data_IF_881125559193
#
_entry.id   IF_881125559193
#
_cell.length_a   1.000
_cell.length_b   1.000
_cell.length_c   1.000
_cell.angle_alpha   90.00
_cell.angle_beta   90.00
_cell.angle_gamma   90.00
#
_symmetry.space_group_name_H-M   'P 1'
#
loop_
_entity.id
_entity.type
_entity.pdbx_description
1 polymer ?
#
# COMPACT_ATOMS: atom_id res chain seq x y z
N UNK A 1 61.19 34.48 -38.20
CA UNK A 1 60.80 34.73 -37.22
C UNK A 1 59.29 34.85 -37.07
N UNK A 2 59.02 33.91 -36.30
CA UNK A 2 58.96 33.27 -35.11
C UNK A 2 58.47 34.55 -34.16
N UNK A 3 57.18 34.58 -33.52
CA UNK A 3 56.62 34.54 -32.12
C UNK A 3 55.11 33.85 -32.07
N UNK A 4 54.65 32.97 -32.05
CA UNK A 4 53.31 32.67 -31.40
C UNK A 4 53.34 32.68 -29.59
N UNK A 5 52.96 32.93 -29.02
CA UNK A 5 52.70 32.80 -27.41
C UNK A 5 51.07 33.41 -27.41
N UNK A 6 50.49 32.99 -25.98
CA UNK A 6 50.59 32.20 -24.98
C UNK A 6 49.29 32.24 -24.34
N UNK A 7 48.45 31.19 -24.25
CA UNK A 7 46.86 31.35 -23.62
C UNK A 7 47.54 30.98 -22.04
N UNK A 8 46.82 31.61 -21.26
CA UNK A 8 47.49 32.06 -19.86
C UNK A 8 46.25 30.88 -19.38
N UNK A 9 46.93 29.12 -18.64
CA UNK A 9 45.83 28.38 -18.71
C UNK A 9 45.81 28.94 -16.77
N UNK A 10 44.33 29.02 -15.91
CA UNK A 10 44.54 28.98 -14.59
C UNK A 10 44.28 27.86 -13.81
N UNK A 11 45.29 27.48 -13.63
CA UNK A 11 45.24 26.23 -12.74
C UNK A 11 44.28 26.34 -10.60
N UNK A 12 43.53 25.73 -11.12
CA UNK A 12 42.57 25.51 -10.08
C UNK A 12 43.32 24.70 -8.88
N UNK A 13 43.69 25.64 -8.10
CA UNK A 13 44.81 25.05 -7.27
C UNK A 13 43.60 24.15 -6.00
N UNK A 14 43.37 23.06 -6.45
CA UNK A 14 42.23 22.22 -5.12
C UNK A 14 43.29 21.92 -3.93
N UNK A 15 42.96 22.60 -3.44
CA UNK A 15 43.89 22.48 -1.61
C UNK A 15 43.09 20.87 -1.58
N UNK A 16 44.12 19.84 -1.20
CA UNK A 16 43.69 18.49 -1.15
C UNK A 16 43.34 19.13 0.92
N UNK A 17 42.55 18.61 1.20
CA UNK A 17 42.58 18.47 2.82
C UNK A 17 43.13 17.31 3.30
N UNK A 18 44.10 17.48 4.63
CA UNK A 18 44.87 16.33 5.64
C UNK A 18 43.97 15.00 5.21
N UNK A 19 44.30 14.50 5.06
CA UNK A 19 43.96 12.87 5.39
C UNK A 19 43.75 13.00 7.05
N UNK A 20 43.16 12.79 7.69
CA UNK A 20 43.13 12.90 9.32
C UNK A 20 43.21 11.28 9.06
N UNK A 21 44.11 10.68 9.88
CA UNK A 21 44.48 9.40 10.47
C UNK A 21 43.74 8.93 11.54
N UNK A 22 42.57 8.12 11.80
CA UNK A 22 41.58 7.95 12.46
C UNK A 22 42.26 6.71 13.34
N UNK A 23 42.79 7.20 14.27
CA UNK A 23 43.25 6.30 15.38
C UNK A 23 42.20 5.49 15.66
N UNK A 24 42.23 4.04 15.60
CA UNK A 24 41.58 2.58 15.95
C UNK A 24 41.18 2.77 17.28
N UNK A 25 41.62 3.59 18.04
CA UNK A 25 41.81 3.37 19.74
C UNK A 25 40.93 3.67 20.43
N UNK A 26 39.74 4.86 20.29
CA UNK A 26 39.28 5.42 20.93
C UNK A 26 37.45 4.79 20.99
N UNK A 27 37.28 3.99 20.31
CA UNK A 27 35.40 3.82 19.93
C UNK A 27 35.22 3.16 21.50
N UNK A 28 35.91 2.47 21.90
CA UNK A 28 35.24 1.72 23.11
C UNK A 28 34.99 2.16 24.54
N UNK A 29 34.49 3.08 25.05
CA UNK A 29 34.35 4.40 25.77
C UNK A 29 33.14 4.44 26.15
N UNK A 30 31.79 4.23 25.04
CA UNK A 30 29.90 4.56 25.18
C UNK A 30 29.43 3.58 24.90
N UNK A 31 29.62 2.64 25.06
CA UNK A 31 28.18 2.29 25.41
C UNK A 31 27.67 1.97 26.75
N UNK A 32 26.62 2.72 26.40
CA UNK A 32 25.67 2.46 28.12
C UNK A 32 25.37 1.48 28.42
N UNK A 33 25.68 0.98 29.59
CA UNK A 33 25.69 -0.39 30.25
C UNK A 33 23.69 -0.84 30.24
N UNK A 34 23.13 -1.59 29.19
CA UNK A 34 21.86 -1.80 29.13
C UNK A 34 21.42 -2.67 30.25
N UNK A 35 20.50 -2.18 31.47
CA UNK A 35 19.93 -3.20 32.45
C UNK A 35 19.17 -4.05 31.61
N UNK A 36 19.43 -5.34 32.45
CA UNK A 36 19.16 -6.73 32.10
C UNK A 36 17.31 -6.85 31.75
N UNK A 37 17.25 -7.60 31.04
CA UNK A 37 15.42 -7.50 30.54
C UNK A 37 14.77 -8.81 31.14
N UNK A 38 13.55 -8.28 31.78
CA UNK A 38 13.04 -9.24 32.61
C UNK A 38 12.31 -10.34 31.58
N UNK A 39 12.27 -11.70 32.21
CA UNK A 39 11.73 -12.90 31.79
C UNK A 39 10.42 -12.76 31.24
N UNK A 40 9.81 -13.12 30.28
CA UNK A 40 8.93 -13.60 29.53
C UNK A 40 7.91 -14.21 30.81
N UNK A 41 6.94 -13.69 31.44
CA UNK A 41 6.11 -14.53 32.09
C UNK A 41 4.72 -15.07 30.88
N UNK A 42 4.73 -16.71 30.41
CA UNK A 42 4.31 -17.05 29.64
C UNK A 42 2.69 -16.92 30.62
N UNK A 43 1.62 -16.21 30.02
CA UNK A 43 0.23 -16.34 30.03
C UNK A 43 -0.12 -17.52 29.76
N UNK A 44 -1.61 -18.25 30.93
CA UNK A 44 -1.86 -19.24 30.01
C UNK A 44 -3.34 -18.91 29.23
N UNK A 45 -3.50 -19.55 28.04
CA UNK A 45 -4.88 -18.80 26.94
C UNK A 45 -5.74 -18.99 27.78
N UNK A 46 -7.10 -18.34 27.79
CA UNK A 46 -8.00 -18.48 28.27
C UNK A 46 -8.68 -19.38 27.39
N UNK A 47 -9.46 -20.22 28.12
CA UNK A 47 -10.63 -21.41 27.70
C UNK A 47 -11.77 -20.76 27.26
N UNK A 48 -11.87 -20.68 25.72
CA UNK A 48 -13.55 -20.41 25.12
C UNK A 48 -14.26 -21.09 25.59
N UNK A 49 -15.36 -20.55 25.92
CA UNK A 49 -16.57 -21.95 26.02
C UNK A 49 -17.28 -22.44 24.74
N UNK A 50 -17.20 -23.92 24.38
CA UNK A 50 -18.04 -23.68 22.69
C UNK A 50 -19.79 -23.97 23.20
N UNK A 51 -20.39 -23.33 23.20
CA UNK A 51 -21.92 -23.98 22.59
C UNK A 51 -22.57 -22.82 22.43
N UNK A 52 -22.78 -22.38 21.48
CA UNK A 52 -23.36 -21.51 20.12
C UNK A 52 -24.08 -22.40 19.33
N UNK A 53 -25.04 -23.26 19.25
CA UNK A 53 -25.81 -23.75 18.44
C UNK A 53 -27.21 -23.08 17.81
N UNK A 54 -27.01 -21.94 16.50
CA UNK A 54 -27.93 -21.82 16.23
C UNK A 54 -28.76 -22.54 15.42
N UNK A 55 -29.83 -22.87 15.82
CA UNK A 55 -30.89 -23.54 15.32
C UNK A 55 -31.43 -22.82 13.67
N UNK A 56 -31.41 -23.58 12.70
CA UNK A 56 -31.57 -22.71 11.19
C UNK A 56 -32.78 -22.94 10.71
N UNK A 57 -33.93 -24.03 11.52
CA UNK A 57 -35.18 -24.13 11.23
C UNK A 57 -36.28 -22.94 11.35
N UNK A 58 -36.17 -21.81 12.34
CA UNK A 58 -36.79 -21.19 12.76
C UNK A 58 -36.96 -19.93 11.85
N UNK A 59 -36.18 -19.20 10.99
CA UNK A 59 -36.00 -18.28 10.21
C UNK A 59 -36.79 -18.25 9.02
N UNK A 60 -37.62 -19.61 8.50
CA UNK A 60 -38.53 -19.76 7.37
C UNK A 60 -39.69 -19.29 7.63
N UNK A 61 -40.40 -19.23 8.22
CA UNK A 61 -41.81 -18.73 8.62
C UNK A 61 -42.02 -17.24 9.06
N UNK A 62 -41.02 -16.45 9.20
CA UNK A 62 -41.08 -14.70 9.13
C UNK A 62 -41.24 -14.17 7.51
N UNK A 63 -40.62 -14.79 6.71
CA UNK A 63 -40.19 -13.82 5.67
C UNK A 63 -41.25 -14.02 4.36
N UNK A 64 -43.13 -14.63 4.87
CA UNK A 64 -43.94 -15.20 3.88
C UNK A 64 -45.30 -14.36 3.79
N UNK A 65 -45.25 -13.06 4.74
CA UNK A 65 -46.42 -12.62 4.97
C UNK A 65 -46.26 -10.47 4.80
N UNK A 66 -45.58 -10.03 3.73
CA UNK A 66 -45.95 -9.32 2.97
C UNK A 66 -45.61 -9.22 1.83
N UNK A 67 -46.76 -9.43 1.10
CA UNK A 67 -47.66 -9.26 -0.35
C UNK A 67 -48.53 -8.10 -0.18
N UNK A 68 -48.40 -6.82 -0.48
CA UNK A 68 -49.41 -6.10 -0.42
C UNK A 68 -48.91 -5.26 -1.90
N UNK A 69 -49.55 -5.46 -3.10
CA UNK A 69 -50.07 -4.51 -3.86
C UNK A 69 -49.46 -3.37 -4.02
N UNK A 70 -48.52 -2.64 -4.80
CA UNK A 70 -48.99 -1.58 -5.34
C UNK A 70 -48.11 -1.20 -6.29
N UNK A 71 -48.96 -1.54 -7.77
CA UNK A 71 -48.15 -1.35 -9.05
C UNK A 71 -49.68 -0.40 -9.96
N UNK A 72 -49.58 0.71 -9.47
CA UNK A 72 -49.84 2.10 -10.31
C UNK A 72 -48.60 2.52 -11.21
N UNK A 73 -48.85 1.74 -12.44
CA UNK A 73 -48.53 2.73 -13.60
C UNK A 73 -47.60 4.50 -13.71
N UNK A 74 -46.47 4.03 -13.81
CA UNK A 74 -45.60 5.04 -14.99
C UNK A 74 -44.88 4.59 -16.54
N UNK A 75 -46.01 4.56 -17.25
CA UNK A 75 -45.32 4.70 -18.64
C UNK A 75 -44.33 5.90 -18.57
N UNK A 76 -42.90 6.21 -18.89
CA UNK A 76 -42.61 6.79 -18.97
C UNK A 76 -41.44 6.50 -20.44
N UNK A 77 -41.93 6.14 -21.39
CA UNK A 77 -40.53 5.66 -22.57
C UNK A 77 -39.62 7.00 -22.37
N UNK A 78 -38.37 6.55 -21.82
CA UNK A 78 -37.37 7.21 -21.81
C UNK A 78 -36.36 5.75 -22.37
N UNK A 79 -35.72 6.53 -23.91
CA UNK A 79 -34.66 6.16 -24.83
C UNK A 79 -33.64 5.71 -23.63
N UNK A 80 -32.83 4.56 -23.78
CA UNK A 80 -31.89 4.16 -23.19
C UNK A 80 -30.35 4.77 -23.57
N UNK A 81 -30.22 6.18 -23.41
CA UNK A 81 -28.83 6.52 -23.27
C UNK A 81 -27.78 6.18 -22.63
N UNK A 82 -26.78 5.26 -22.84
CA UNK A 82 -26.00 5.10 -22.10
C UNK A 82 -24.90 5.33 -21.11
N UNK A 83 -25.81 6.27 -20.54
CA UNK A 83 -25.34 6.74 -19.13
C UNK A 83 -25.63 6.15 -17.83
N UNK A 84 -26.71 5.54 -17.77
CA UNK A 84 -26.80 4.29 -16.74
C UNK A 84 -26.10 3.42 -16.29
N UNK A 85 -24.96 2.94 -17.18
CA UNK A 85 -23.97 2.01 -16.90
C UNK A 85 -22.73 2.34 -15.32
N UNK A 86 -22.97 3.63 -15.43
CA UNK A 86 -21.64 4.12 -14.64
C UNK A 86 -22.00 3.64 -13.00
N UNK A 87 -23.46 3.48 -13.01
CA UNK A 87 -24.02 3.43 -11.50
C UNK A 87 -23.54 1.98 -10.97
N UNK A 88 -23.62 1.27 -12.17
CA UNK A 88 -23.39 -0.66 -11.73
C UNK A 88 -21.82 -0.99 -11.43
N UNK A 89 -21.31 -0.43 -11.70
CA UNK A 89 -19.58 -0.51 -11.71
C UNK A 89 -18.96 0.10 -10.46
N UNK A 90 -18.95 -0.72 -9.30
CA UNK A 90 -17.74 -0.62 -7.74
C UNK A 90 -16.74 0.11 -8.40
N UNK A 91 -16.56 1.23 -7.65
CA UNK A 91 -15.46 1.82 -7.31
C UNK A 91 -14.18 1.29 -7.26
N UNK A 92 -13.21 2.41 -8.07
CA UNK A 92 -11.86 1.77 -8.58
C UNK A 92 -10.80 1.08 -7.67
N UNK A 93 -11.01 1.60 -6.24
CA UNK A 93 -10.28 1.39 -5.14
C UNK A 93 -11.27 0.55 -4.06
N UNK A 94 -11.34 -0.93 -3.82
CA UNK A 94 -12.34 -1.55 -2.89
C UNK A 94 -11.63 -1.40 -1.72
N UNK A 95 -12.50 -1.00 -0.67
CA UNK A 95 -11.64 -0.67 0.47
C UNK A 95 -11.45 -1.77 1.39
N UNK A 96 -10.68 -2.19 2.17
CA UNK A 96 -10.21 -3.18 3.11
C UNK A 96 -11.24 -3.43 4.25
N UNK A 97 -11.96 -4.50 4.52
CA UNK A 97 -12.57 -4.99 5.68
C UNK A 97 -12.22 -4.01 6.67
N UNK A 98 -10.89 -3.55 7.55
CA UNK A 98 -10.82 -2.54 8.57
C UNK A 98 -11.03 -0.98 8.26
N UNK A 99 -11.25 -0.87 7.11
CA UNK A 99 -11.62 0.55 6.49
C UNK A 99 -12.73 0.90 7.35
N UNK A 100 -12.52 2.22 7.44
CA UNK A 100 -13.91 3.12 7.89
C UNK A 100 -15.18 2.96 6.52
N UNK A 101 -16.42 2.22 6.27
CA UNK A 101 -17.06 1.71 5.39
C UNK A 101 -18.61 2.73 5.47
N UNK A 102 -18.37 3.42 6.65
CA UNK A 102 -19.50 3.67 7.01
C UNK A 102 -20.04 4.74 6.44
N UNK A 103 -18.97 5.19 5.09
CA UNK A 103 -19.91 6.68 3.83
C UNK A 103 -20.37 5.96 2.92
N UNK A 104 -20.19 4.89 2.61
CA UNK A 104 -21.02 3.94 1.64
C UNK A 104 -22.10 3.24 2.03
N UNK A 105 -22.98 3.86 3.24
CA UNK A 105 -24.61 3.86 3.59
C UNK A 105 -25.33 4.21 2.42
N UNK A 106 -26.28 3.57 2.12
CA UNK A 106 -27.15 4.24 1.08
C UNK A 106 -27.64 5.60 1.82
N UNK A 107 -28.18 5.85 3.00
CA UNK A 107 -28.74 6.87 3.60
C UNK A 107 -27.40 8.07 4.05
N UNK A 108 -25.92 7.44 3.75
CA UNK A 108 -25.26 8.68 4.05
C UNK A 108 -25.11 10.03 4.33
N UNK A 109 -25.10 10.99 4.93
CA UNK A 109 -24.93 12.52 4.90
C UNK A 109 -23.74 12.86 5.18
N UNK A 110 -23.17 13.07 3.96
CA UNK A 110 -21.72 13.69 3.48
C UNK A 110 -21.21 14.85 3.84
N UNK A 111 -22.71 16.04 4.82
CA UNK A 111 -22.57 17.02 5.34
C UNK A 111 -21.98 17.03 6.25
N UNK A 112 -21.83 15.56 7.35
CA UNK A 112 -21.62 15.40 8.47
C UNK A 112 -19.94 15.05 8.67
N UNK A 113 -19.28 14.67 7.29
CA UNK A 113 -17.82 14.99 7.48
C UNK A 113 -17.04 15.84 7.54
N UNK A 114 -16.14 15.99 8.52
CA UNK A 114 -15.28 16.88 7.68
C UNK A 114 -14.23 17.10 6.89
N UNK A 115 -13.74 18.06 6.43
CA UNK A 115 -13.16 18.33 4.93
C UNK A 115 -11.96 17.59 4.97
N UNK A 116 -10.81 17.33 5.74
CA UNK A 116 -9.95 16.58 5.99
C UNK A 116 -10.50 14.92 5.82
N UNK A 117 -11.81 14.45 6.02
CA UNK A 117 -11.74 13.22 5.89
C UNK A 117 -12.72 13.03 4.20
N UNK A 118 -13.73 13.58 3.91
CA UNK A 118 -13.58 14.17 2.64
C UNK A 118 -12.91 14.05 1.31
N UNK A 119 -11.53 14.59 1.68
CA UNK A 119 -10.54 14.35 0.78
C UNK A 119 -10.18 13.10 0.48
N UNK A 120 -9.64 12.88 1.78
CA UNK A 120 -9.13 11.67 1.84
C UNK A 120 -10.26 9.97 1.39
N UNK A 121 -11.26 10.24 1.59
CA UNK A 121 -12.46 9.20 0.92
C UNK A 121 -12.16 9.70 -0.65
N UNK A 122 -11.87 10.89 -1.14
CA UNK A 122 -12.12 10.89 -3.08
C UNK A 122 -10.31 10.98 -3.12
N UNK A 123 -9.30 10.51 -2.55
CA UNK A 123 -8.01 10.42 -2.88
C UNK A 123 -8.00 8.84 -3.06
N UNK A 124 -8.51 7.96 -2.24
CA UNK A 124 -8.23 6.49 -1.75
C UNK A 124 -9.18 6.16 -2.58
N UNK A 125 -10.49 6.33 -3.54
CA UNK A 125 -11.32 5.79 -4.71
C UNK A 125 -10.52 6.34 -5.75
N UNK A 126 -9.42 7.14 -6.16
CA UNK A 126 -9.02 7.84 -7.23
C UNK A 126 -9.71 8.49 -7.73
N UNK A 127 -10.84 9.60 -7.19
CA UNK A 127 -11.20 10.46 -7.87
C UNK A 127 -10.54 12.17 -7.75
N UNK A 128 -10.53 12.42 -8.91
CA UNK A 128 -9.89 13.57 -8.90
C UNK A 128 -10.47 14.98 -8.45
N UNK A 129 -9.75 15.78 -7.74
CA UNK A 129 -10.41 16.83 -6.50
C UNK A 129 -9.43 17.65 -6.82
N UNK A 130 -9.77 19.43 -6.84
CA UNK A 130 -8.79 20.47 -6.72
C UNK A 130 -8.51 20.46 -4.90
N UNK A 131 -7.40 20.83 -4.96
CA UNK A 131 -6.57 20.86 -3.13
C UNK A 131 -7.76 22.26 -2.44
N UNK A 132 -7.87 23.39 -3.13
CA UNK A 132 -8.08 24.76 -3.14
C UNK A 132 -9.87 24.94 -2.85
N UNK A 133 -10.46 23.39 -2.97
CA UNK A 133 -11.56 23.70 -3.25
C UNK A 133 -12.63 23.66 -1.37
N UNK A 134 -13.83 24.41 -1.72
CA UNK A 134 -14.61 24.37 -0.41
C UNK A 134 -15.27 23.01 -0.38
N UNK A 135 -15.73 22.79 1.02
CA UNK A 135 -16.88 21.90 1.44
C UNK A 135 -18.17 21.26 0.70
N UNK A 136 -18.11 22.26 0.20
CA UNK A 136 -19.95 22.22 -0.96
C UNK A 136 -19.02 21.52 -1.79
N UNK A 137 -18.28 22.17 -2.93
CA UNK A 137 -17.82 21.59 -3.86
C UNK A 137 -17.61 19.90 -3.71
N UNK A 138 -16.93 19.39 -2.65
CA UNK A 138 -16.42 18.20 -2.12
C UNK A 138 -17.61 17.33 -2.27
N UNK A 139 -18.67 17.88 -1.63
CA UNK A 139 -19.78 17.15 -1.30
C UNK A 139 -20.74 16.80 -2.47
N UNK A 140 -20.70 17.60 -3.40
CA UNK A 140 -21.38 17.39 -5.00
C UNK A 140 -20.53 16.34 -5.47
N UNK A 141 -19.03 16.62 -5.69
CA UNK A 141 -18.28 15.59 -6.03
C UNK A 141 -18.71 14.00 -5.57
N UNK A 142 -18.46 14.15 -3.85
CA UNK A 142 -19.29 12.81 -3.68
C UNK A 142 -20.13 12.02 -4.04
N UNK A 143 -21.63 12.83 -3.84
CA UNK A 143 -23.17 12.53 -4.78
C UNK A 143 -22.76 11.96 -5.52
N UNK A 144 -22.19 12.98 -6.74
CA UNK A 144 -22.25 12.40 -7.93
C UNK A 144 -21.32 11.17 -8.36
N UNK A 145 -20.07 10.72 -7.56
CA UNK A 145 -18.91 9.90 -8.14
C UNK A 145 -19.86 8.69 -6.93
N UNK A 146 -19.59 8.90 -5.92
CA UNK A 146 -19.12 7.57 -4.81
C UNK A 146 -20.83 7.65 -4.42
N UNK A 147 -21.79 7.91 -3.90
CA UNK A 147 -22.81 7.42 -3.42
C UNK A 147 -23.50 6.33 -5.17
N UNK A 148 -23.62 6.80 -6.41
CA UNK A 148 -23.92 5.66 -6.99
C UNK A 148 -23.81 4.34 -7.42
N UNK A 149 -22.19 4.19 -6.80
CA UNK A 149 -21.33 3.13 -7.06
C UNK A 149 -21.12 2.76 -5.87
N UNK A 150 -22.10 3.24 -4.24
CA UNK A 150 -21.60 2.51 -3.20
C UNK A 150 -22.49 1.47 -2.68
N UNK A 151 -23.35 1.22 -3.58
CA UNK A 151 -24.03 -0.32 -3.13
C UNK A 151 -23.08 -1.05 -4.17
N UNK A 152 -22.81 -0.90 -5.41
CA UNK A 152 -22.26 -1.84 -6.28
C UNK A 152 -20.30 -2.01 -5.18
N UNK A 153 -20.02 -1.30 -4.25
CA UNK A 153 -18.87 -1.22 -4.34
C UNK A 153 -18.70 -2.51 -2.33
N UNK A 154 -20.25 -2.21 -1.61
CA UNK A 154 -20.24 -3.15 -0.70
C UNK A 154 -20.38 -4.37 -1.27
N UNK A 155 -21.16 -4.88 -2.47
CA UNK A 155 -21.06 -6.28 -2.98
C UNK A 155 -19.79 -6.56 -3.75
N UNK A 156 -19.00 -6.00 -4.51
CA UNK A 156 -17.71 -6.19 -4.61
C UNK A 156 -16.97 -6.73 -2.98
N UNK A 157 -17.17 -5.45 -2.26
CA UNK A 157 -16.42 -6.00 -0.68
C UNK A 157 -16.73 -7.38 -0.19
N UNK A 158 -17.83 -7.58 -0.77
CA UNK A 158 -18.69 -9.41 0.17
C UNK A 158 -18.06 -10.17 -0.92
N UNK A 159 -17.19 -9.87 -1.95
CA UNK A 159 -16.77 -11.01 -2.94
C UNK A 159 -15.54 -11.21 -2.86
N UNK A 160 -14.28 -10.19 -2.14
CA UNK A 160 -13.27 -10.30 -1.85
C UNK A 160 -12.65 -11.22 -0.81
N UNK A 161 -12.31 -12.36 -0.79
CA UNK A 161 -11.66 -13.24 -0.28
C UNK A 161 -9.99 -13.18 -0.18
N UNK A 162 -10.01 -13.72 1.09
CA UNK A 162 -8.18 -13.42 1.15
C UNK A 162 -7.66 -14.98 0.33
N UNK A 163 -6.97 -14.65 -0.59
CA UNK A 163 -6.12 -15.84 -1.02
C UNK A 163 -5.24 -16.61 0.03
N UNK A 164 -4.80 -17.62 0.60
CA UNK A 164 -4.33 -18.47 1.57
C UNK A 164 -2.85 -18.79 0.96
N UNK A 165 -2.45 -17.96 -0.21
CA UNK A 165 -1.19 -17.53 -0.41
C UNK A 165 -0.47 -16.58 0.54
N UNK A 166 -1.10 -16.01 1.51
CA UNK A 166 -0.85 -14.87 2.32
C UNK A 166 0.14 -13.48 1.63
N UNK A 167 0.59 -12.85 2.10
CA UNK A 167 1.48 -11.81 2.21
C UNK A 167 2.45 -12.46 0.52
N UNK A 168 1.69 -12.11 -0.70
CA UNK A 168 3.64 -12.56 -1.32
C UNK A 168 4.29 -11.68 -1.68
N UNK A 169 5.64 -11.85 -0.71
CA UNK A 169 6.66 -11.19 -1.29
C UNK A 169 6.89 -11.50 -2.26
N UNK A 170 7.18 -10.20 -3.04
CA UNK A 170 7.39 -9.69 -4.53
C UNK A 170 9.10 -9.97 -4.18
N UNK A 171 10.25 -10.37 -4.30
CA UNK A 171 11.30 -10.80 -4.25
C UNK A 171 11.73 -9.66 -4.72
N UNK A 172 11.88 -8.67 -3.72
CA UNK A 172 12.70 -6.76 -3.99
C UNK A 172 14.05 -7.14 -3.81
N UNK A 173 14.50 -6.95 -4.88
CA UNK A 173 16.09 -7.11 -5.67
C UNK A 173 16.15 -5.50 -5.47
N UNK A 174 17.12 -5.07 -4.58
CA UNK A 174 17.89 -3.78 -4.21
C UNK A 174 18.31 -3.74 -5.97
N UNK A 175 17.85 -2.66 -6.74
CA UNK A 175 18.19 -2.26 -7.96
C UNK A 175 19.73 -1.64 -8.38
N UNK A 176 20.43 -1.86 -7.43
CA UNK A 176 21.89 -1.54 -7.54
C UNK A 176 22.90 -2.53 -6.90
N UNK A 177 23.89 -2.85 -7.75
CA UNK A 177 25.26 -3.41 -7.89
C UNK A 177 26.13 -4.01 -6.98
N UNK A 178 25.55 -2.44 -6.07
CA UNK A 178 26.73 -2.28 -4.63
C UNK A 178 26.48 -3.31 -3.52
N UNK A 179 25.35 -3.87 -3.72
CA UNK A 179 25.20 -4.81 -2.25
C UNK A 179 25.85 -6.07 -2.43
N UNK A 180 26.19 -6.26 -3.82
CA UNK A 180 26.64 -7.77 -4.20
C UNK A 180 28.18 -7.20 -3.84
N UNK A 181 28.65 -6.83 -3.89
CA UNK A 181 30.23 -6.03 -4.14
C UNK A 181 30.05 -5.73 -2.55
N UNK A 182 29.60 -4.60 -2.19
CA UNK A 182 29.59 -4.91 -0.27
C UNK A 182 29.68 -6.23 0.25
N UNK A 183 28.84 -7.30 0.21
CA UNK A 183 28.97 -8.29 0.61
C UNK A 183 30.49 -9.09 0.27
N UNK A 184 30.39 -9.07 -0.81
CA UNK A 184 32.16 -9.78 -1.28
C UNK A 184 33.19 -9.05 -0.32
N UNK A 185 33.09 -8.05 -0.28
CA UNK A 185 33.93 -7.20 0.61
C UNK A 185 34.05 -7.37 1.87
N UNK A 186 32.38 -7.71 2.33
CA UNK A 186 32.31 -8.24 3.68
C UNK A 186 33.16 -9.40 4.10
N UNK A 187 32.79 -10.53 3.17
CA UNK A 187 32.91 -11.77 3.45
C UNK A 187 35.27 -11.99 3.01
N UNK A 188 35.18 -10.91 2.42
CA UNK A 188 36.93 -11.08 2.16
C UNK A 188 37.19 -10.41 3.70
N UNK A 189 36.84 -9.54 4.53
CA UNK A 189 37.24 -9.13 5.69
C UNK A 189 36.69 -9.82 6.63
N UNK A 190 35.37 -10.92 6.57
CA UNK A 190 35.28 -11.54 7.98
C UNK A 190 35.32 -13.19 7.44
N UNK A 191 35.35 -13.49 6.21
CA UNK A 191 35.34 -15.13 6.13
C UNK A 191 33.84 -15.42 6.40
N UNK A 192 33.19 -14.52 6.55
CA UNK A 192 31.87 -14.72 6.66
C UNK A 192 30.75 -15.92 5.51
N UNK A 193 30.59 -17.09 5.48
CA UNK A 193 30.19 -17.90 4.98
C UNK A 193 28.71 -17.68 3.94
N UNK A 194 27.96 -17.36 4.90
CA UNK A 194 26.34 -16.45 4.24
C UNK A 194 26.83 -15.51 3.80
N UNK A 195 27.35 -14.41 3.55
CA UNK A 195 27.29 -13.25 3.28
C UNK A 195 27.86 -13.53 1.89
N UNK A 196 28.70 -14.71 1.50
CA UNK A 196 29.29 -15.04 0.80
C UNK A 196 28.05 -16.33 -0.82
N UNK A 197 27.68 -16.44 -0.04
CA UNK A 197 26.26 -17.07 -0.27
C UNK A 197 24.95 -16.61 -0.48
N UNK A 198 24.68 -15.40 0.17
CA UNK A 198 23.93 -14.33 -0.17
C UNK A 198 24.23 -13.54 -1.32
N UNK A 199 25.65 -13.15 -1.71
CA UNK A 199 26.20 -12.29 -2.73
C UNK A 199 26.01 -13.22 -4.14
N UNK A 200 25.92 -14.49 -3.64
CA UNK A 200 26.16 -15.39 -5.18
C UNK A 200 24.33 -15.78 -5.37
N UNK A 201 23.86 -15.81 -4.56
CA UNK A 201 22.32 -15.72 -4.47
C UNK A 201 21.54 -14.32 -5.40
N UNK A 202 22.31 -13.22 -4.81
CA UNK A 202 22.34 -12.31 -5.88
C UNK A 202 22.44 -12.12 -7.31
N UNK A 203 23.99 -12.82 -7.49
CA UNK A 203 24.32 -12.66 -8.70
C UNK A 203 23.29 -13.75 -9.37
N UNK A 204 23.09 -15.19 -9.20
CA UNK A 204 22.23 -16.09 -9.84
C UNK A 204 21.04 -15.35 -10.15
N UNK A 205 20.03 -14.84 -9.27
CA UNK A 205 18.82 -14.08 -9.97
C UNK A 205 19.23 -13.04 -10.80
N UNK A 206 19.97 -12.30 -10.52
CA UNK A 206 20.04 -11.15 -11.54
C UNK A 206 20.18 -11.62 -12.60
N UNK A 207 20.62 -12.74 -13.17
CA UNK A 207 21.31 -13.69 -14.57
C UNK A 207 20.33 -14.23 -14.71
N UNK A 208 18.93 -14.73 -13.98
CA UNK A 208 17.95 -15.37 -14.04
C UNK A 208 17.14 -14.83 -14.61
N UNK A 209 16.89 -15.46 -16.40
CA UNK A 209 15.59 -14.87 -17.81
C UNK A 209 13.95 -14.67 -16.84
N UNK A 210 14.08 -15.67 -16.08
CA UNK A 210 12.74 -16.87 -15.49
C UNK A 210 12.62 -15.79 -14.72
N UNK A 211 13.08 -15.11 -13.80
CA UNK A 211 12.49 -14.61 -12.56
C UNK A 211 11.47 -13.27 -12.67
N UNK A 212 10.42 -13.99 -12.31
CA UNK A 212 9.23 -13.38 -12.34
C UNK A 212 8.33 -12.02 -13.31
N UNK A 213 8.78 -11.57 -14.11
CA UNK A 213 8.02 -10.78 -15.17
C UNK A 213 8.70 -10.47 -16.50
N UNK A 214 9.73 -11.58 -17.17
CA UNK A 214 10.46 -11.30 -18.29
C UNK A 214 10.74 -9.94 -18.60
N UNK A 215 11.22 -9.05 -17.68
CA UNK A 215 11.65 -7.54 -18.01
C UNK A 215 12.86 -7.88 -16.98
N UNK A 216 14.04 -7.77 -17.40
CA UNK A 216 15.20 -7.20 -16.72
C UNK A 216 14.91 -5.65 -16.15
N UNK A 217 15.14 -5.38 -15.09
CA UNK A 217 15.33 -4.29 -14.28
C UNK A 217 15.72 -2.83 -14.71
N UNK A 218 16.46 -2.84 -15.46
CA UNK A 218 17.15 -2.07 -16.45
C UNK A 218 16.89 -1.58 -17.82
N UNK A 219 15.40 -2.65 -18.38
CA UNK A 219 15.41 -2.42 -20.18
C UNK A 219 13.89 -1.61 -19.84
#
# INVERSE_FOLDING_TARGET
MVQTRSGKQTQKNVRRAPVVAFDDAQITSMIPNQPARPKAETRPLGRHPADCTIDLRNLSAALRTMDLQNTESFLGEGTPDDTTAASSQPLDNIPSLFDDTSYLAPDFNPTTLKIPTLRNVLLRHNIPYSPTQTKSVLIEIFISEIQPRAAATLAAMAKVQRDEKGIVDTRAYPGHPEIELALLRFHSATSSRNTYDLAYFFLEERSNPRSQDSKHFYD
#
